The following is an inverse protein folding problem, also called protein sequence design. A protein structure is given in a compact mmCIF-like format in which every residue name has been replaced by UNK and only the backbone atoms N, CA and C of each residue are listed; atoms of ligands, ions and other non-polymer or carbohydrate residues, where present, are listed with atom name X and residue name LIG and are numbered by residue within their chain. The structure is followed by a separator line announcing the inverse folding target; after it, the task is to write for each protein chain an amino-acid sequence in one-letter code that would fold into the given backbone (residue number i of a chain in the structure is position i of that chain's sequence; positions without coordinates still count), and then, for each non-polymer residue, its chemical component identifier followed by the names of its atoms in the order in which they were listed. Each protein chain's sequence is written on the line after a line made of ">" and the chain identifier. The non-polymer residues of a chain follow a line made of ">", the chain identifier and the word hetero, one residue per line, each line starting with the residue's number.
data_IF_822332176760
#
_entry.id   IF_822332176760
#
_cell.length_a   1.000
_cell.length_b   1.000
_cell.length_c   1.000
_cell.angle_alpha   90.00
_cell.angle_beta   90.00
_cell.angle_gamma   90.00
#
_symmetry.space_group_name_H-M   'P 1'
#
loop_
_entity.id
_entity.type
_entity.pdbx_description
1 polymer ?
#
# COMPACT_ATOMS: atom_id res chain seq x y z
N UNK A 1 -7.73 -8.94 29.98
CA UNK A 1 -7.35 -7.73 28.62
C UNK A 1 -7.77 -7.93 27.27
N UNK A 2 -8.12 -7.18 26.74
CA UNK A 2 -8.74 -7.25 25.46
C UNK A 2 -7.24 -7.33 24.74
N UNK A 3 -7.19 -8.73 23.82
CA UNK A 3 -6.38 -8.33 22.79
C UNK A 3 -6.91 -7.19 21.90
N UNK A 4 -6.04 -6.82 21.14
CA UNK A 4 -5.85 -5.78 20.34
C UNK A 4 -5.99 -6.49 19.08
N UNK A 5 -7.47 -6.01 18.52
CA UNK A 5 -7.79 -6.43 17.18
C UNK A 5 -6.89 -5.53 15.95
N UNK A 6 -6.08 -6.31 14.77
CA UNK A 6 -5.83 -5.34 14.01
C UNK A 6 -6.17 -6.16 12.53
N UNK A 7 -6.48 -5.37 11.77
CA UNK A 7 -6.91 -6.38 10.84
C UNK A 7 -6.50 -5.09 9.73
N UNK A 8 -5.78 -5.81 8.31
CA UNK A 8 -5.23 -5.10 7.25
C UNK A 8 -5.88 -5.62 5.67
N UNK A 9 -6.86 -4.55 5.27
CA UNK A 9 -7.47 -4.99 3.96
C UNK A 9 -6.60 -4.07 3.24
N UNK A 10 -6.17 -4.93 2.14
CA UNK A 10 -5.03 -5.04 1.27
C UNK A 10 -5.20 -6.29 -0.02
N UNK A 11 -4.41 -5.62 -0.76
CA UNK A 11 -4.41 -6.74 -1.63
C UNK A 11 -3.41 -6.75 -2.48
N UNK A 12 -2.96 -8.24 -2.68
CA UNK A 12 -1.36 -8.91 -2.40
C UNK A 12 -0.21 -8.33 -3.22
N UNK A 13 -0.53 -7.76 -4.57
CA UNK A 13 0.17 -7.61 -5.32
C UNK A 13 0.67 -5.90 -5.02
N UNK A 14 0.04 -5.16 -4.37
CA UNK A 14 -0.08 -3.63 -3.89
C UNK A 14 1.30 -3.84 -2.95
N UNK A 15 2.00 -2.90 -3.40
CA UNK A 15 3.95 -2.40 -3.13
C UNK A 15 3.36 -1.17 -2.19
N UNK A 16 2.44 -0.30 -2.17
CA UNK A 16 1.77 0.54 -0.62
C UNK A 16 1.13 -1.04 0.57
N UNK A 17 0.13 -1.52 0.18
CA UNK A 17 0.06 -3.07 1.10
C UNK A 17 0.97 -3.59 1.76
N UNK A 18 2.36 -4.36 0.75
CA UNK A 18 3.34 -4.64 1.23
C UNK A 18 4.67 -3.62 2.41
N UNK A 19 4.42 -2.49 2.72
CA UNK A 19 4.77 -1.65 3.53
C UNK A 19 4.57 -1.63 4.71
N UNK A 20 3.17 -2.09 4.98
CA UNK A 20 2.15 -2.05 5.94
C UNK A 20 2.31 -3.63 6.77
N UNK A 21 2.32 -4.56 5.51
CA UNK A 21 2.67 -6.22 5.90
C UNK A 21 4.20 -6.03 6.64
N UNK A 22 5.49 -5.08 6.04
CA UNK A 22 6.44 -5.67 6.17
C UNK A 22 6.98 -4.82 7.86
N UNK A 23 6.17 -3.59 7.88
CA UNK A 23 6.14 -3.14 9.40
C UNK A 23 5.56 -3.60 10.22
N UNK A 24 4.53 -4.17 10.53
CA UNK A 24 3.99 -5.34 11.14
C UNK A 24 4.53 -6.47 11.49
N UNK A 25 5.04 -6.91 10.18
CA UNK A 25 6.41 -7.96 10.97
C UNK A 25 7.37 -7.56 11.15
N UNK A 26 7.81 -6.83 11.25
CA UNK A 26 8.52 -6.22 12.20
C UNK A 26 8.82 -6.13 13.25
N UNK A 27 7.43 -5.38 13.74
CA UNK A 27 6.74 -5.19 15.20
C UNK A 27 6.21 -6.27 15.67
N UNK A 28 6.23 -7.32 14.79
CA UNK A 28 5.52 -8.65 15.53
C UNK A 28 3.96 -9.05 15.79
N UNK A 29 3.55 -7.72 15.28
CA UNK A 29 1.91 -7.66 15.47
C UNK A 29 1.61 -9.10 14.75
N UNK A 30 0.72 -9.80 15.16
CA UNK A 30 -0.58 -10.46 14.82
C UNK A 30 -1.54 -9.65 14.28
N UNK A 31 -2.00 -9.61 13.26
CA UNK A 31 -3.16 -9.47 12.28
C UNK A 31 -3.97 -9.92 11.46
N UNK A 32 -5.40 -9.97 11.10
CA UNK A 32 -5.81 -10.57 10.40
C UNK A 32 -6.04 -10.14 8.84
N UNK A 33 -5.41 -10.52 7.74
CA UNK A 33 -5.02 -9.79 6.34
C UNK A 33 -6.85 -10.42 5.60
N UNK A 34 -6.93 -9.50 5.05
CA UNK A 34 -8.28 -8.97 4.50
C UNK A 34 -7.96 -8.66 3.07
N UNK A 35 -7.96 -9.73 1.98
CA UNK A 35 -7.70 -9.55 0.64
C UNK A 35 -9.02 -8.88 -0.25
N UNK A 36 -8.80 -7.65 -0.76
CA UNK A 36 -9.36 -6.81 -1.66
C UNK A 36 -9.47 -6.65 -2.93
N UNK A 37 -11.06 -6.85 -3.18
CA UNK A 37 -10.75 -6.75 -5.04
C UNK A 37 -10.84 -5.22 -5.25
N UNK A 38 -10.00 -4.76 -6.33
CA UNK A 38 -9.95 -3.55 -6.43
C UNK A 38 -10.75 -3.33 -7.46
N UNK A 39 -11.81 -3.79 -8.06
CA UNK A 39 -12.62 -3.61 -9.04
C UNK A 39 -13.91 -3.87 -8.65
N UNK A 40 -14.20 -4.78 -7.87
CA UNK A 40 -15.48 -4.62 -6.69
C UNK A 40 -15.11 -4.65 -5.12
N UNK A 41 -15.03 -3.42 -4.63
CA UNK A 41 -14.81 -2.65 -3.08
C UNK A 41 -15.36 -3.15 -2.07
N UNK A 42 -15.30 -4.03 -1.40
CA UNK A 42 -15.91 -4.63 -0.27
C UNK A 42 -16.46 -2.91 0.48
N UNK A 43 -17.47 -3.70 1.02
CA UNK A 43 -18.73 -2.59 1.88
C UNK A 43 -17.50 -1.94 3.13
N UNK A 44 -16.87 -2.64 3.69
CA UNK A 44 -16.18 -2.40 5.03
C UNK A 44 -14.98 -1.36 4.36
N UNK A 45 -14.20 -1.89 3.45
CA UNK A 45 -12.94 -0.80 2.43
C UNK A 45 -14.04 0.41 2.81
N UNK A 46 -15.04 0.37 1.60
CA UNK A 46 -15.64 1.65 1.58
C UNK A 46 -16.59 2.36 3.05
N UNK A 47 -16.57 1.62 3.93
CA UNK A 47 -17.08 1.95 5.13
C UNK A 47 -15.40 2.85 5.84
N UNK A 48 -14.91 2.29 6.20
CA UNK A 48 -13.25 2.57 6.86
C UNK A 48 -12.30 3.46 6.18
N UNK A 49 -12.63 3.49 4.50
CA UNK A 49 -11.79 5.02 3.48
C UNK A 49 -12.81 5.48 2.57
N UNK A 50 -13.71 6.47 3.16
CA UNK A 50 -14.89 6.34 2.92
C UNK A 50 -14.48 8.14 1.32
N UNK A 51 -12.82 8.62 1.80
CA UNK A 51 -12.59 9.54 0.97
C UNK A 51 -11.65 8.95 0.04
N UNK A 52 -11.00 8.02 0.15
CA UNK A 52 -10.17 7.85 -1.44
C UNK A 52 -10.67 6.39 -1.90
N UNK A 53 -11.23 5.51 -0.58
CA UNK A 53 -11.52 4.34 -1.06
C UNK A 53 -10.43 3.42 -1.71
N UNK A 54 -9.61 3.67 -1.16
CA UNK A 54 -7.63 3.14 -1.54
C UNK A 54 -7.15 1.62 -0.16
N UNK A 55 -7.12 1.27 -0.64
CA UNK A 55 -6.16 0.63 0.04
C UNK A 55 -4.47 0.64 0.21
N UNK A 56 -3.49 0.61 1.14
CA UNK A 56 -4.35 -0.10 2.29
C UNK A 56 -4.92 0.27 3.44
N UNK A 57 -5.79 -0.07 4.74
CA UNK A 57 -6.06 0.37 5.19
C UNK A 57 -6.09 -0.57 6.63
N UNK A 58 -5.57 0.06 7.47
CA UNK A 58 -5.20 -0.73 9.05
C UNK A 58 -6.50 -0.59 9.45
N UNK A 59 -7.15 -1.20 10.38
CA UNK A 59 -8.00 -1.34 11.05
C UNK A 59 -7.70 -1.53 12.65
N UNK A 60 -7.55 -0.66 13.35
CA UNK A 60 -7.05 -1.05 14.90
C UNK A 60 -7.75 -0.73 15.39
N UNK A 61 -8.67 -1.66 16.65
CA UNK A 61 -9.81 -1.79 17.76
C UNK A 61 -10.65 -1.01 17.15
N UNK A 62 -11.25 -1.40 15.94
CA UNK A 62 -12.20 -0.86 15.02
C UNK A 62 -12.16 1.07 14.63
N UNK A 63 -10.49 1.38 14.64
CA UNK A 63 -10.70 2.78 14.57
C UNK A 63 -9.50 2.21 12.67
N UNK A 64 -9.88 2.93 11.62
CA UNK A 64 -9.19 2.99 10.63
C UNK A 64 -8.59 3.74 10.25
N UNK A 65 -7.10 3.61 9.90
CA UNK A 65 -5.87 4.39 9.73
C UNK A 65 -5.61 4.29 7.75
N UNK A 66 -5.28 5.34 7.46
CA UNK A 66 -5.23 4.93 5.60
C UNK A 66 -3.82 5.57 5.59
N UNK A 67 -3.26 5.50 4.17
CA UNK A 67 -2.20 5.87 3.59
C UNK A 67 -0.81 4.69 3.88
N UNK A 68 0.02 4.66 3.21
CA UNK A 68 0.60 3.43 3.74
C UNK A 68 2.07 4.13 4.51
N UNK A 69 2.43 5.54 4.42
CA UNK A 69 3.20 5.76 4.85
C UNK A 69 2.59 6.16 6.34
N UNK A 70 1.71 6.74 6.57
CA UNK A 70 0.95 7.27 7.71
C UNK A 70 0.78 5.77 8.87
N UNK A 71 0.17 5.08 7.94
CA UNK A 71 0.13 3.23 8.74
C UNK A 71 1.30 2.71 9.38
N UNK A 72 2.75 2.93 8.52
CA UNK A 72 3.94 2.82 8.88
C UNK A 72 4.53 3.43 10.07
N UNK A 73 3.88 4.71 9.81
CA UNK A 73 4.64 5.61 11.16
C UNK A 73 3.29 5.49 12.75
N UNK A 74 2.16 5.02 12.37
CA UNK A 74 0.91 4.81 12.78
C UNK A 74 1.60 3.30 14.04
N UNK A 75 1.86 2.18 13.60
CA UNK A 75 2.52 0.85 13.46
C UNK A 75 3.81 1.22 14.47
N UNK A 76 4.91 1.88 14.06
CA UNK A 76 6.14 2.32 15.03
C UNK A 76 5.62 3.17 16.56
N UNK A 77 4.67 4.41 16.24
CA UNK A 77 4.03 4.79 17.83
C UNK A 77 2.87 3.85 18.65
N UNK A 78 2.40 2.72 17.86
CA UNK A 78 2.09 2.03 18.85
C UNK A 78 2.60 0.75 19.55
N UNK A 79 3.22 0.10 18.61
CA UNK A 79 3.79 -0.68 19.05
C UNK A 79 5.38 -0.30 19.17
N UNK A 80 5.83 -0.62 20.28
CA UNK A 80 6.86 0.00 20.93
C UNK A 80 7.93 -0.75 21.26
N UNK A 81 7.44 -1.80 22.03
CA UNK A 81 7.95 -3.05 22.18
C UNK A 81 9.48 -3.78 21.26
N UNK A 82 9.49 -3.22 20.23
CA UNK A 82 10.65 -3.84 19.31
C UNK A 82 11.10 -2.69 18.71
N UNK A 83 12.69 -2.48 18.05
CA UNK A 83 13.14 -1.89 17.56
C UNK A 83 12.78 -0.44 16.61
N UNK A 84 12.65 0.72 17.08
CA UNK A 84 12.10 1.65 16.03
C UNK A 84 12.36 1.52 14.29
N UNK A 85 11.44 1.66 13.46
CA UNK A 85 11.00 1.98 12.23
C UNK A 85 12.10 2.98 11.56
N UNK A 86 11.59 4.31 12.59
CA UNK A 86 11.78 5.43 11.75
C UNK A 86 13.45 5.97 13.26
N UNK A 87 13.89 6.57 12.64
CA UNK A 87 15.23 6.88 13.18
C UNK A 87 14.64 8.41 14.51
N UNK A 88 15.23 8.03 15.65
CA UNK A 88 15.00 8.99 17.00
C UNK A 88 15.64 9.85 16.88
N UNK A 89 16.65 10.29 16.42
CA UNK A 89 17.13 11.70 15.95
C UNK A 89 16.81 12.22 14.96
N UNK A 90 15.68 13.51 15.08
CA UNK A 90 14.83 14.45 14.45
C UNK A 90 15.41 14.69 12.72
N UNK A 91 16.31 15.08 12.70
CA UNK A 91 17.16 15.56 11.10
C UNK A 91 17.17 13.93 10.55
N UNK A 92 17.34 12.83 10.80
CA UNK A 92 17.33 11.53 10.43
C UNK A 92 16.24 11.41 10.23
N UNK A 93 15.40 11.22 11.21
CA UNK A 93 13.85 10.96 11.35
C UNK A 93 13.52 12.09 9.81
N UNK A 94 13.72 13.11 9.73
CA UNK A 94 12.95 13.53 8.46
C UNK A 94 13.97 13.15 7.09
N UNK A 95 15.13 13.04 7.27
CA UNK A 95 15.69 12.52 5.90
C UNK A 95 15.01 11.26 5.61
N UNK A 96 14.22 10.31 6.60
CA UNK A 96 13.80 8.77 6.52
C UNK A 96 12.30 9.54 5.35
N UNK A 97 11.67 10.45 5.65
CA UNK A 97 10.40 10.64 5.58
C UNK A 97 10.55 11.44 4.25
N UNK A 98 11.51 12.20 4.14
CA UNK A 98 11.80 12.93 2.78
C UNK A 98 12.21 11.66 1.63
N UNK A 99 12.94 10.00 1.93
CA UNK A 99 13.39 9.47 0.95
C UNK A 99 12.25 8.61 0.63
N UNK A 100 11.25 8.46 1.83
CA UNK A 100 10.11 7.88 1.96
C UNK A 100 8.65 8.11 0.73
N UNK A 101 8.93 9.64 1.02
CA UNK A 101 7.99 10.39 -0.17
C UNK A 101 8.38 10.36 -1.20
N UNK A 102 9.97 10.50 -1.80
CA UNK A 102 10.39 10.47 -2.90
C UNK A 102 10.35 9.38 -3.67
N UNK A 103 10.05 8.35 -3.12
CA UNK A 103 9.92 7.21 -3.82
C UNK A 103 8.43 6.92 -4.41
N UNK A 104 7.58 7.17 -3.75
CA UNK A 104 6.04 7.69 -3.57
C UNK A 104 6.00 8.33 -4.92
N UNK A 105 6.38 9.81 -5.29
CA UNK A 105 6.23 10.80 -6.41
C UNK A 105 7.34 11.00 -7.60
N UNK A 106 7.96 9.60 -7.37
CA UNK A 106 9.08 9.64 -8.50
C UNK A 106 9.30 8.49 -8.64
N UNK A 107 9.58 6.81 -8.13
CA UNK A 107 9.86 6.03 -8.55
C UNK A 107 8.63 5.46 -8.94
N UNK A 108 7.51 5.20 -7.88
CA UNK A 108 5.92 4.32 -8.22
C UNK A 108 5.76 4.98 -9.08
N UNK A 109 5.44 6.12 -9.22
CA UNK A 109 4.87 6.85 -10.76
C UNK A 109 5.76 6.41 -12.25
N UNK A 110 7.28 6.66 -11.99
CA UNK A 110 7.54 5.82 -13.01
C UNK A 110 7.57 4.59 -13.74
N UNK A 111 7.39 3.59 -12.85
CA UNK A 111 7.06 2.43 -13.09
C UNK A 111 6.17 2.43 -13.21
N UNK A 112 5.06 2.67 -12.67
CA UNK A 112 3.51 2.66 -13.28
C UNK A 112 3.42 3.15 -14.89
N UNK A 113 4.09 4.27 -15.03
CA UNK A 113 4.25 4.61 -16.56
C UNK A 113 4.59 4.15 -17.52
N UNK A 114 5.58 3.11 -16.79
CA UNK A 114 6.46 2.23 -17.98
C UNK A 114 5.83 0.77 -18.42
N UNK A 115 5.09 0.55 -17.26
CA UNK A 115 4.17 -0.73 -17.35
C UNK A 115 2.80 -0.34 -17.93
N UNK A 116 2.43 0.81 -18.24
CA UNK A 116 1.05 1.38 -19.28
C UNK A 116 1.80 1.03 -20.19
N UNK A 117 2.79 2.13 -20.40
CA UNK A 117 3.38 2.46 -22.07
C UNK A 117 4.03 0.83 -22.55
N UNK A 118 4.31 -0.19 -21.90
CA UNK A 118 5.18 -1.44 -22.44
C UNK A 118 3.65 -2.07 -22.80
N UNK A 119 2.66 -2.23 -21.77
CA UNK A 119 1.34 -2.98 -22.49
C UNK A 119 0.67 -2.77 -23.34
N UNK A 120 0.45 -0.92 -23.62
CA UNK A 120 -0.15 -0.18 -24.71
C UNK A 120 0.66 -0.63 -26.05
N UNK A 121 2.04 -0.77 -26.01
CA UNK A 121 2.92 -1.09 -27.77
C UNK A 121 2.31 -2.55 -27.33
N UNK A 122 2.75 -3.77 -26.72
CA UNK A 122 2.48 -4.64 -26.73
C UNK A 122 1.01 -5.03 -27.33
N UNK A 123 -0.46 -4.24 -27.11
CA UNK A 123 -1.51 -4.47 -27.68
C UNK A 123 -1.21 -4.10 -28.79
N UNK A 124 -0.93 -2.85 -28.98
CA UNK A 124 -0.75 -2.25 -30.40
C UNK A 124 -0.02 -3.14 -31.59
N UNK A 125 1.02 -3.93 -30.88
CA UNK A 125 1.17 -4.79 -32.37
C UNK A 125 0.66 -5.85 -31.86
N UNK A 126 -0.12 -6.66 -31.56
CA UNK A 126 -0.90 -7.98 -31.43
C UNK A 126 -2.19 -7.26 -32.27
N UNK A 127 -2.50 -6.18 -32.61
CA UNK A 127 -3.60 -5.55 -33.02
C UNK A 127 -3.33 -5.68 -34.61
N UNK A 128 -1.97 -4.98 -34.99
CA UNK A 128 -1.36 -5.02 -35.90
C UNK A 128 -1.21 -6.22 -36.89
N UNK A 129 -1.29 -7.48 -36.12
CA UNK A 129 -1.18 -8.71 -36.87
C UNK A 129 -2.27 -9.51 -36.84
N UNK A 130 -3.68 -8.95 -36.43
CA UNK A 130 -4.78 -9.56 -36.09
C UNK A 130 -6.00 -8.76 -37.32
N UNK A 131 -5.60 -7.77 -37.80
CA UNK A 131 -5.90 -6.87 -39.70
C UNK A 131 -5.68 -7.63 -40.07
N UNK A 132 -6.43 -8.72 -40.68
CA UNK A 132 -6.43 -9.31 -42.26
C UNK A 132 -6.06 -7.99 -43.22
N UNK A 133 -5.25 -7.83 -44.43
CA UNK A 133 -5.07 -6.74 -45.54
C UNK A 133 -6.07 -7.34 -46.34
N UNK A 134 -7.65 -6.96 -46.07
CA UNK A 134 -8.19 -7.32 -47.57
C UNK A 134 -8.20 -6.71 -48.49
N UNK A 135 -7.44 -6.90 -49.83
CA UNK A 135 -6.81 -6.91 -50.72
C UNK A 135 -8.45 -6.76 -51.66
#
# INVERSE_FOLDING_TARGET
>A
MASDQVTLLDFWPSPFGMRARLALAEKGVKYEYSEEDLRSKSALLLQMNPVNKQIPVLVHNGKPVCESLIIVQYIDEVWKDSAPLLPSDPYQRAQSRFWADFVDKKVLITVANKEISTRTLGLGLLLAFVIPKSL
#
